data_IF_510796797638
#
_entry.id   IF_510796797638
#
_cell.length_a   1.000
_cell.length_b   1.000
_cell.length_c   1.000
_cell.angle_alpha   90.00
_cell.angle_beta   90.00
_cell.angle_gamma   90.00
#
_symmetry.space_group_name_H-M   'P 1'
#
loop_
_entity.id
_entity.type
_entity.pdbx_description
1 polymer ?
#
# COMPACT_ATOMS: atom_id res chain seq x y z
N UNK A 1 -17.83 11.70 10.77
CA UNK A 1 -17.66 11.90 9.26
C UNK A 1 -15.89 12.51 9.52
N UNK A 2 -14.34 12.32 9.32
CA UNK A 2 -13.82 13.31 9.95
C UNK A 2 -13.66 14.43 8.93
N UNK A 3 -13.74 15.49 9.62
CA UNK A 3 -13.49 17.02 8.49
C UNK A 3 -12.22 16.55 7.64
N UNK A 4 -12.39 17.05 5.77
CA UNK A 4 -11.69 16.95 4.67
C UNK A 4 -10.41 17.30 5.18
N UNK A 5 -10.41 18.15 6.00
CA UNK A 5 -8.35 18.36 6.54
C UNK A 5 -8.12 17.03 7.73
N UNK A 6 -9.08 16.59 8.15
CA UNK A 6 -8.18 15.30 9.27
C UNK A 6 -7.79 13.87 8.26
N UNK A 7 -9.25 13.84 7.05
CA UNK A 7 -8.77 12.80 6.16
C UNK A 7 -7.81 13.11 5.49
N UNK A 8 -6.82 13.78 4.89
CA UNK A 8 -6.12 14.28 4.35
C UNK A 8 -4.59 14.11 5.30
N UNK A 9 -5.23 14.89 6.57
CA UNK A 9 -3.80 14.74 7.73
C UNK A 9 -3.57 12.50 7.73
N UNK A 10 -4.74 12.16 7.40
CA UNK A 10 -4.13 10.49 7.90
C UNK A 10 -3.84 9.76 6.70
N UNK A 11 -4.08 10.37 5.59
CA UNK A 11 -3.19 10.10 4.11
C UNK A 11 -1.52 10.20 4.44
N UNK A 12 -1.01 11.50 5.02
CA UNK A 12 0.14 11.72 5.22
C UNK A 12 0.85 10.58 6.04
N UNK A 13 0.17 10.36 7.84
CA UNK A 13 0.12 9.77 8.60
C UNK A 13 0.46 8.31 7.53
N UNK A 14 -0.42 7.47 7.68
CA UNK A 14 0.21 6.49 6.65
C UNK A 14 1.36 6.61 5.52
N UNK A 15 1.25 7.61 4.63
CA UNK A 15 2.66 7.55 3.79
C UNK A 15 3.73 7.76 4.39
N UNK A 16 4.21 8.33 5.96
CA UNK A 16 5.32 8.40 6.66
C UNK A 16 5.46 7.12 7.32
N UNK A 17 4.50 6.71 7.63
CA UNK A 17 4.53 4.95 8.04
C UNK A 17 5.04 4.35 7.80
N UNK A 18 4.45 4.03 5.99
CA UNK A 18 4.93 3.31 5.17
C UNK A 18 6.29 3.32 4.76
N UNK A 19 6.34 5.12 4.39
CA UNK A 19 8.28 5.08 4.33
C UNK A 19 9.07 4.76 5.16
N UNK A 20 8.61 4.67 6.19
CA UNK A 20 9.63 4.22 7.71
C UNK A 20 9.69 3.10 8.15
N UNK A 21 8.29 2.24 7.31
CA UNK A 21 8.63 0.87 7.37
C UNK A 21 9.73 0.03 6.69
N UNK A 22 9.08 0.56 4.72
CA UNK A 22 10.22 0.36 3.65
C UNK A 22 11.46 0.73 4.23
N UNK A 23 12.22 1.94 4.60
CA UNK A 23 13.45 1.62 5.24
C UNK A 23 14.44 1.24 6.35
N UNK A 24 13.22 0.10 7.04
CA UNK A 24 14.23 -0.06 8.19
C UNK A 24 15.04 -1.49 7.85
N UNK A 25 14.26 -2.40 6.48
CA UNK A 25 15.02 -3.63 6.38
C UNK A 25 14.33 -4.03 4.42
N UNK A 26 14.99 -4.76 4.04
CA UNK A 26 14.35 -5.31 2.46
C UNK A 26 14.56 -6.70 2.87
N UNK A 27 13.04 -7.22 2.51
CA UNK A 27 12.90 -8.61 2.70
C UNK A 27 13.36 -9.40 1.64
N UNK A 28 14.10 -10.92 1.79
CA UNK A 28 14.31 -11.90 0.79
C UNK A 28 13.06 -12.34 0.03
N UNK A 29 13.37 -12.65 -0.70
CA UNK A 29 12.10 -13.06 -2.02
C UNK A 29 12.08 -14.60 -2.39
N UNK A 30 11.05 -15.11 -2.48
CA UNK A 30 11.20 -16.45 -3.13
C UNK A 30 11.73 -17.13 -4.37
N UNK A 31 12.63 -16.03 -4.88
CA UNK A 31 14.38 -16.39 -5.96
C UNK A 31 15.36 -16.57 -5.12
N UNK A 32 15.36 -16.46 -3.92
CA UNK A 32 16.28 -16.94 -2.70
C UNK A 32 15.93 -18.40 -1.77
N UNK A 33 17.36 -18.89 -1.89
CA UNK A 33 17.45 -20.36 -1.39
C UNK A 33 16.78 -20.51 0.11
N UNK A 34 16.19 -21.05 0.63
CA UNK A 34 15.23 -21.15 2.22
C UNK A 34 16.34 -21.37 3.23
N UNK A 35 17.59 -21.81 3.21
CA UNK A 35 18.56 -21.60 4.46
C UNK A 35 18.93 -19.72 4.18
N UNK A 36 19.05 -19.43 3.25
CA UNK A 36 19.82 -17.97 3.33
C UNK A 36 18.34 -17.14 3.54
N UNK A 37 17.47 -17.52 3.31
CA UNK A 37 15.90 -17.16 3.84
C UNK A 37 16.06 -16.90 5.29
N UNK A 38 15.80 -18.47 5.57
CA UNK A 38 15.90 -18.48 7.44
C UNK A 38 17.18 -17.99 7.70
N UNK A 39 18.46 -18.10 7.63
CA UNK A 39 19.69 -16.99 7.90
C UNK A 39 19.05 -15.83 8.71
N UNK A 40 18.87 -15.00 7.10
CA UNK A 40 18.14 -13.65 7.30
C UNK A 40 17.16 -13.25 8.16
N UNK A 41 16.08 -14.09 8.80
CA UNK A 41 15.02 -13.96 9.84
C UNK A 41 15.54 -13.73 10.71
N UNK A 42 16.40 -14.93 11.13
CA UNK A 42 17.16 -15.45 12.50
C UNK A 42 18.23 -14.30 12.66
N UNK A 43 19.17 -14.04 12.00
CA UNK A 43 19.55 -12.19 12.06
C UNK A 43 19.02 -11.15 11.94
N UNK A 44 18.08 -10.73 11.65
CA UNK A 44 16.95 -9.29 11.63
C UNK A 44 15.79 -9.80 12.24
N UNK A 45 15.68 -10.48 12.97
CA UNK A 45 14.38 -11.12 13.73
C UNK A 45 13.93 -9.51 14.16
N UNK A 46 13.90 -8.89 15.31
CA UNK A 46 13.53 -7.58 15.98
C UNK A 46 13.09 -6.46 14.90
N UNK A 47 14.34 -6.31 13.76
CA UNK A 47 13.37 -5.26 12.96
C UNK A 47 12.58 -5.56 11.71
N UNK A 48 12.48 -7.03 11.96
CA UNK A 48 11.25 -8.00 10.81
C UNK A 48 10.22 -7.63 11.75
N UNK A 49 10.08 -7.86 13.08
CA UNK A 49 9.19 -7.34 13.60
C UNK A 49 8.50 -6.23 13.82
N UNK A 50 9.55 -5.11 14.12
CA UNK A 50 9.09 -3.70 14.15
C UNK A 50 8.41 -3.39 12.92
N UNK A 51 9.29 -3.97 11.76
CA UNK A 51 8.88 -3.44 10.40
C UNK A 51 7.18 -3.90 10.19
N UNK A 52 7.01 -5.10 10.54
CA UNK A 52 5.95 -5.79 10.41
C UNK A 52 4.54 -5.10 11.16
N UNK A 53 4.50 -4.75 12.53
CA UNK A 53 4.19 -4.00 13.54
C UNK A 53 3.72 -2.69 12.60
N UNK A 54 5.06 -1.49 12.05
CA UNK A 54 4.25 -0.31 11.75
C UNK A 54 3.95 -0.65 10.17
N UNK A 55 3.75 -1.68 10.02
CA UNK A 55 3.15 -1.92 8.18
C UNK A 55 1.31 -1.89 8.97
N UNK A 56 1.46 -2.83 9.87
CA UNK A 56 0.29 -3.11 10.22
C UNK A 56 -0.69 -2.07 10.65
N UNK A 57 0.04 -1.18 11.56
CA UNK A 57 0.17 0.05 12.30
C UNK A 57 -0.74 1.13 11.14
N UNK A 58 0.27 1.19 9.72
CA UNK A 58 0.03 1.73 9.43
C UNK A 58 -1.34 1.79 8.33
N UNK A 59 -2.22 0.76 8.19
CA UNK A 59 -3.39 0.55 7.95
C UNK A 59 -4.40 1.20 8.23
N UNK A 60 -4.79 1.65 9.36
CA UNK A 60 -5.46 2.65 10.12
C UNK A 60 -5.45 3.85 9.90
N UNK A 61 -4.09 4.97 9.22
CA UNK A 61 -4.30 5.75 9.00
C UNK A 61 -4.97 5.96 7.09
N UNK A 62 -4.68 4.63 6.56
CA UNK A 62 -5.02 4.02 5.26
C UNK A 62 -6.49 4.03 5.13
N UNK A 63 -6.64 3.28 6.19
CA UNK A 63 -8.21 3.02 6.09
C UNK A 63 -9.28 4.46 6.59
N UNK A 64 -9.02 5.19 7.37
CA UNK A 64 -9.41 6.22 7.38
C UNK A 64 -9.02 7.40 6.30
N UNK A 65 -7.92 7.71 6.02
CA UNK A 65 -7.87 8.24 4.58
C UNK A 65 -9.06 7.96 3.55
N UNK A 66 -8.83 6.21 3.44
CA UNK A 66 -9.56 6.02 2.20
C UNK A 66 -11.20 5.98 2.56
N UNK A 67 -11.63 5.99 3.46
CA UNK A 67 -12.96 6.05 3.82
C UNK A 67 -13.04 7.76 3.87
N UNK A 68 -12.49 8.72 3.96
CA UNK A 68 -13.05 9.87 3.39
C UNK A 68 -12.68 10.39 1.88
N UNK A 69 -12.50 9.53 1.09
CA UNK A 69 -12.50 9.94 -0.12
C UNK A 69 -14.06 10.06 -0.40
N UNK A 70 -14.32 9.82 -2.19
CA UNK A 70 -15.26 9.68 -2.49
C UNK A 70 -16.22 8.73 -2.51
N UNK A 71 -18.14 9.16 -2.39
CA UNK A 71 -18.85 8.37 -2.19
C UNK A 71 -19.32 6.55 -2.99
N UNK A 72 -18.32 6.47 -3.40
CA UNK A 72 -18.35 5.49 -4.61
C UNK A 72 -18.73 3.97 -3.98
N UNK A 73 -19.45 3.21 -3.99
CA UNK A 73 -19.44 1.94 -2.66
C UNK A 73 -18.98 1.09 -3.47
N UNK A 74 -18.23 0.73 -4.33
CA UNK A 74 -16.81 0.46 -4.50
C UNK A 74 -15.33 0.26 -3.97
N UNK A 75 -15.60 1.45 -2.87
CA UNK A 75 -14.25 2.20 -2.57
C UNK A 75 -13.94 1.15 -1.30
N UNK A 76 -14.83 0.95 -0.26
CA UNK A 76 -14.97 0.02 0.75
C UNK A 76 -14.71 -1.33 0.22
N UNK A 77 -15.04 -2.86 -0.69
CA UNK A 77 -14.78 -3.54 -1.05
C UNK A 77 -13.26 -3.51 -1.41
N UNK A 78 -12.62 -2.77 -2.05
CA UNK A 78 -11.68 -2.83 -2.71
C UNK A 78 -10.84 -2.32 -1.38
N UNK A 79 -11.14 -1.58 -0.61
CA UNK A 79 -10.04 -1.29 0.29
C UNK A 79 -10.37 -1.95 1.26
N UNK A 80 -11.00 -3.07 1.48
CA UNK A 80 -11.37 -4.52 2.27
C UNK A 80 -10.22 -5.31 1.59
N UNK A 81 -10.36 -5.45 0.54
CA UNK A 81 -9.45 -6.54 0.03
C UNK A 81 -8.50 -5.97 -0.20
N UNK A 82 -7.84 -4.76 0.16
CA UNK A 82 -6.47 -4.09 -0.03
C UNK A 82 -5.70 -4.30 1.13
N UNK A 83 -6.15 -4.24 2.70
CA UNK A 83 -6.16 -4.29 4.07
C UNK A 83 -5.92 -6.01 4.25
N UNK A 84 -6.49 -6.79 3.33
CA UNK A 84 -6.62 -8.23 3.58
C UNK A 84 -5.28 -8.58 3.42
N UNK A 85 -4.95 -8.43 2.15
CA UNK A 85 -3.47 -8.52 1.15
C UNK A 85 -2.57 -7.61 2.51
N UNK A 86 -2.53 -6.81 2.42
CA UNK A 86 -1.38 -6.00 3.38
C UNK A 86 -1.50 -6.83 4.87
N UNK A 87 -2.64 -7.13 5.22
CA UNK A 87 -2.24 -8.03 6.45
C UNK A 87 -1.88 -9.27 6.39
N UNK A 88 -2.00 -9.78 4.80
CA UNK A 88 -1.24 -10.91 4.46
C UNK A 88 0.66 -11.00 4.88
N UNK A 89 0.98 -9.92 4.03
CA UNK A 89 2.28 -9.57 3.85
C UNK A 89 3.00 -9.00 5.07
N UNK A 90 2.48 -8.78 6.03
CA UNK A 90 2.75 -8.63 7.05
C UNK A 90 2.71 -9.69 8.24
N UNK A 91 1.90 -10.91 8.47
CA UNK A 91 1.47 -11.80 9.25
C UNK A 91 2.80 -12.66 8.31
N UNK A 92 2.81 -12.87 7.17
CA UNK A 92 3.51 -13.81 6.56
C UNK A 92 4.91 -13.76 7.06
N UNK A 93 5.94 -13.02 6.95
CA UNK A 93 7.05 -12.83 7.77
C UNK A 93 7.05 -12.75 9.27
N UNK A 94 6.14 -12.33 10.20
CA UNK A 94 5.64 -12.74 11.32
C UNK A 94 6.09 -14.36 11.71
N UNK A 95 5.33 -15.46 11.00
CA UNK A 95 5.47 -16.64 10.77
C UNK A 95 6.75 -16.98 10.68
N UNK A 96 7.15 -16.55 9.65
CA UNK A 96 9.06 -16.89 9.37
C UNK A 96 9.90 -16.63 10.42
N UNK A 97 9.66 -16.09 10.94
CA UNK A 97 10.25 -15.27 12.25
C UNK A 97 10.17 -16.11 13.85
N UNK A 98 8.90 -16.53 13.64
CA UNK A 98 9.01 -17.80 14.63
C UNK A 98 9.05 -18.67 14.57
N UNK A 99 8.75 -19.67 13.23
CA UNK A 99 8.90 -20.90 12.66
C UNK A 99 10.15 -21.27 12.47
N UNK A 100 11.10 -20.18 11.64
CA UNK A 100 12.47 -20.34 11.69
C UNK A 100 13.38 -22.02 10.96
N UNK A 101 12.85 -22.67 10.29
CA UNK A 101 12.79 -23.89 9.32
C UNK A 101 13.25 -22.98 7.96
N UNK A 102 14.08 -23.76 7.38
CA UNK A 102 14.68 -23.37 5.80
C UNK A 102 13.78 -23.59 4.99
N UNK A 103 12.97 -25.00 4.99
CA UNK A 103 11.72 -25.38 4.09
C UNK A 103 10.55 -24.52 4.31
N UNK A 104 10.01 -24.24 5.11
CA UNK A 104 9.25 -23.45 5.78
C UNK A 104 9.37 -21.85 5.43
N UNK A 105 10.31 -21.52 5.80
CA UNK A 105 10.59 -20.28 5.71
C UNK A 105 10.66 -19.51 3.60
N UNK A 106 10.88 -20.94 2.84
CA UNK A 106 10.87 -20.58 1.30
C UNK A 106 9.67 -20.94 1.13
N UNK A 107 8.69 -21.05 1.61
CA UNK A 107 7.49 -21.98 1.05
C UNK A 107 6.57 -20.87 2.11
N UNK A 108 6.83 -20.02 2.74
CA UNK A 108 5.98 -18.90 3.22
C UNK A 108 6.49 -17.48 2.62
N UNK A 109 8.08 -17.82 2.69
CA UNK A 109 8.14 -16.40 1.19
C UNK A 109 7.60 -16.61 -0.23
N UNK A 110 7.25 -17.61 -0.62
CA UNK A 110 6.64 -17.66 -2.28
C UNK A 110 4.96 -17.34 -1.95
N UNK A 111 4.52 -17.50 -0.76
CA UNK A 111 3.15 -16.96 -0.04
C UNK A 111 3.09 -15.29 0.06
N UNK A 112 4.21 -15.17 0.18
CA UNK A 112 4.21 -13.33 0.96
C UNK A 112 4.55 -12.68 -0.86
N UNK A 113 5.59 -13.32 -1.45
CA UNK A 113 5.49 -12.73 -2.78
C UNK A 113 3.87 -13.09 -3.58
N UNK A 114 3.35 -14.02 -3.76
CA UNK A 114 1.52 -14.09 -4.14
C UNK A 114 1.06 -13.23 -3.42
N UNK A 115 1.20 -12.81 -2.06
CA UNK A 115 0.50 -11.55 -1.27
C UNK A 115 0.77 -10.39 -1.61
N UNK A 116 2.21 -10.04 -2.15
CA UNK A 116 2.61 -8.94 -3.06
C UNK A 116 1.63 -8.58 -3.76
N UNK A 117 2.38 -9.56 -4.84
CA UNK A 117 1.52 -9.42 -6.19
C UNK A 117 0.08 -8.87 -5.87
N UNK A 118 -1.12 -9.90 -5.04
CA UNK A 118 -2.35 -9.11 -4.60
C UNK A 118 -2.77 -7.82 -4.61
N UNK A 119 -1.68 -7.64 -3.33
CA UNK A 119 -1.45 -6.26 -2.44
C UNK A 119 -1.67 -5.07 -3.82
N UNK A 120 -0.62 -5.35 -4.97
CA UNK A 120 -0.61 -4.20 -5.91
C UNK A 120 -1.58 -4.28 -6.58
N UNK A 121 -1.97 -5.60 -7.20
CA UNK A 121 -3.51 -5.58 -8.36
C UNK A 121 -4.64 -4.70 -7.20
N UNK A 122 -4.93 -4.87 -5.81
CA UNK A 122 -5.73 -4.47 -5.19
C UNK A 122 -5.68 -2.89 -4.85
N UNK A 123 -4.46 -2.58 -5.17
CA UNK A 123 -4.25 -1.23 -5.18
C UNK A 123 -4.54 -0.53 -6.60
N UNK A 124 -4.39 -1.22 -7.64
CA UNK A 124 -4.64 -1.08 -8.97
C UNK A 124 -5.90 -0.31 -8.99
N UNK A 125 -6.90 -1.60 -8.48
CA UNK A 125 -8.76 -1.37 -8.04
C UNK A 125 -8.51 0.20 -7.26
N UNK A 126 -8.09 0.56 -5.90
CA UNK A 126 -7.80 1.31 -4.87
C UNK A 126 -7.98 2.64 -5.82
N UNK A 127 -6.69 2.79 -6.91
CA UNK A 127 -6.38 3.76 -7.36
C UNK A 127 -7.34 4.25 -8.53
N UNK A 128 -8.07 3.38 -9.38
CA UNK A 128 -9.26 3.71 -10.00
C UNK A 128 -10.77 4.04 -9.34
N UNK A 129 -10.83 2.81 -8.58
CA UNK A 129 -11.87 3.48 -7.66
C UNK A 129 -12.15 4.93 -7.32
N UNK A 130 -10.93 5.12 -6.18
CA UNK A 130 -10.75 6.39 -5.69
C UNK A 130 -10.91 7.58 -6.33
N UNK A 131 -10.52 7.62 -7.97
CA UNK A 131 -10.77 8.31 -8.66
C UNK A 131 -12.05 8.51 -9.97
N UNK A 132 -13.01 7.62 -9.92
CA UNK A 132 -13.63 7.23 -10.92
C UNK A 132 -14.47 8.89 -11.34
N UNK A 133 -15.23 9.52 -9.92
CA UNK A 133 -15.70 10.29 -9.79
C UNK A 133 -15.03 11.50 -9.78
N UNK A 134 -13.90 11.47 -10.09
CA UNK A 134 -12.92 12.99 -10.18
C UNK A 134 -12.89 13.41 -11.37
N UNK A 135 -11.87 14.52 -11.54
CA UNK A 135 -11.50 15.54 -12.40
C UNK A 135 -10.78 14.98 -13.42
N UNK A 136 -10.92 14.86 -14.73
CA UNK A 136 -10.65 13.91 -15.85
C UNK A 136 -8.86 13.87 -15.84
N UNK A 137 -8.27 14.95 -15.38
CA UNK A 137 -7.04 14.74 -14.87
C UNK A 137 -6.36 13.40 -13.72
N UNK A 138 -6.91 13.53 -12.87
CA UNK A 138 -7.00 12.66 -11.83
C UNK A 138 -7.16 11.34 -11.88
N UNK A 139 -8.40 10.81 -12.79
CA UNK A 139 -8.30 9.40 -13.50
C UNK A 139 -7.55 9.42 -14.22
N UNK A 140 -6.53 10.20 -14.84
CA UNK A 140 -6.08 10.26 -16.30
C UNK A 140 -4.84 9.40 -14.68
N UNK A 141 -4.30 10.37 -14.12
CA UNK A 141 -3.54 9.70 -12.83
C UNK A 141 -3.89 8.72 -12.66
N UNK A 142 -4.74 8.47 -11.66
CA UNK A 142 -5.82 7.13 -11.25
C UNK A 142 -4.91 5.42 -11.98
N UNK A 143 -5.60 6.03 -13.55
CA UNK A 143 -5.12 4.72 -14.54
C UNK A 143 -3.36 4.38 -14.67
N UNK A 144 -3.05 5.37 -14.75
CA UNK A 144 -1.67 5.39 -14.58
C UNK A 144 -0.94 4.36 -13.76
N UNK A 145 -1.27 5.12 -12.30
CA UNK A 145 -0.57 4.61 -11.43
C UNK A 145 -1.20 2.71 -11.35
N UNK A 146 -2.39 2.90 -11.80
CA UNK A 146 -3.07 1.02 -11.38
C UNK A 146 -2.39 0.71 -12.57
N UNK A 147 -1.76 1.12 -14.19
CA UNK A 147 -1.37 0.46 -14.56
C UNK A 147 0.26 -0.15 -14.12
N UNK A 148 0.86 0.62 -13.61
CA UNK A 148 2.08 0.34 -12.72
C UNK A 148 1.99 -0.58 -12.07
N UNK A 149 0.71 -0.28 -11.08
CA UNK A 149 0.87 -1.12 -9.62
C UNK A 149 0.20 -3.10 -10.62
N UNK A 150 -0.61 -2.83 -11.73
CA UNK A 150 -0.75 -4.08 -12.57
C UNK A 150 0.48 -4.87 -13.00
N UNK A 151 1.74 -3.85 -13.82
CA UNK A 151 2.51 -4.10 -13.72
C UNK A 151 3.61 -4.87 -13.34
N UNK A 152 3.94 -3.92 -11.65
CA UNK A 152 4.27 -4.48 -11.33
C UNK A 152 3.99 -6.02 -10.14
N UNK A 153 2.37 -6.06 -10.22
CA UNK A 153 2.04 -7.55 -9.82
C UNK A 153 2.14 -8.70 -10.78
N UNK A 154 2.32 -8.56 -12.27
CA UNK A 154 2.72 -9.47 -13.17
C UNK A 154 4.51 -9.59 -12.56
N UNK A 155 5.23 -8.41 -13.06
CA UNK A 155 6.28 -8.93 -12.98
C UNK A 155 6.71 -9.34 -11.68
N UNK A 156 6.57 -8.93 -10.32
CA UNK A 156 6.68 -10.16 -9.20
C UNK A 156 6.62 -11.50 -9.55
N UNK A 157 5.48 -12.12 -9.92
CA UNK A 157 5.01 -12.84 -10.50
C UNK A 157 6.08 -13.93 -11.41
N UNK A 158 6.77 -13.32 -11.89
CA UNK A 158 7.41 -13.38 -13.36
C UNK A 158 8.90 -13.34 -12.62
N UNK A 159 9.20 -12.82 -11.21
CA UNK A 159 10.22 -12.49 -10.64
C UNK A 159 11.38 -11.37 -11.30
N UNK A 160 10.95 -10.53 -11.83
CA UNK A 160 11.10 -9.19 -12.56
C UNK A 160 11.06 -7.62 -11.52
N UNK A 161 12.49 -7.36 -10.81
CA UNK A 161 12.94 -6.59 -9.96
C UNK A 161 12.70 -5.26 -10.71
N UNK A 162 12.16 -5.07 -12.26
CA UNK A 162 12.66 -3.23 -12.49
C UNK A 162 11.37 -2.46 -12.17
N UNK A 163 10.36 -2.89 -11.43
CA UNK A 163 9.61 -1.91 -10.71
C UNK A 163 9.24 -2.13 -9.63
N UNK A 164 10.38 -2.99 -8.63
CA UNK A 164 10.27 -3.12 -7.16
C UNK A 164 10.16 -1.72 -6.55
N UNK A 165 10.66 -0.60 -7.41
CA UNK A 165 10.66 0.64 -6.65
C UNK A 165 9.85 1.59 -7.47
N UNK A 166 9.00 1.62 -8.52
CA UNK A 166 8.78 2.74 -9.46
C UNK A 166 6.87 2.52 -8.84
N UNK A 167 6.48 1.09 -8.81
CA UNK A 167 4.89 0.87 -8.35
C UNK A 167 4.86 1.36 -6.94
N UNK A 168 5.21 1.25 -5.96
CA UNK A 168 5.02 1.60 -4.97
C UNK A 168 5.34 3.11 -4.53
N UNK A 169 6.46 4.20 -5.32
CA UNK A 169 6.69 5.04 -5.71
C UNK A 169 5.82 5.73 -5.70
N UNK A 170 5.01 5.46 -6.96
CA UNK A 170 3.92 6.07 -8.16
C UNK A 170 2.44 5.91 -6.82
N UNK A 171 2.76 4.94 -6.40
CA UNK A 171 1.20 4.39 -5.50
C UNK A 171 1.52 5.68 -4.18
N UNK A 172 2.47 5.72 -3.57
CA UNK A 172 2.76 6.74 -2.60
C UNK A 172 2.62 8.58 -2.56
N UNK A 173 3.17 8.15 -3.84
CA UNK A 173 2.79 9.72 -4.68
C UNK A 173 1.49 10.44 -4.88
N UNK A 174 0.76 8.96 -5.38
CA UNK A 174 -0.79 9.07 -5.20
C UNK A 174 -1.46 9.65 -4.53
N UNK A 175 -1.17 8.57 -3.56
CA UNK A 175 -2.16 8.93 -1.77
C UNK A 175 -1.76 10.33 -1.19
N UNK A 176 -0.25 11.18 -1.67
CA UNK A 176 0.31 12.17 -1.38
C UNK A 176 -0.64 13.47 -1.81
N UNK A 177 -0.51 12.88 -3.23
CA UNK A 177 -1.04 14.02 -4.31
C UNK A 177 -2.75 13.94 -3.46
N UNK A 178 -3.28 13.18 -3.51
CA UNK A 178 -4.72 13.26 -2.65
C UNK A 178 -5.19 13.82 -1.74
N UNK A 179 -4.55 13.34 -0.74
CA UNK A 179 -3.61 13.79 0.94
C UNK A 179 -3.87 15.40 0.77
N UNK A 180 -2.78 15.50 -0.36
CA UNK A 180 -2.60 17.05 -0.09
C UNK A 180 -4.01 17.88 -0.53
N UNK A 181 -4.54 17.13 -1.51
CA UNK A 181 -5.20 18.13 -1.85
C UNK A 181 -6.92 17.81 -1.18
N UNK A 182 -6.85 17.24 -0.13
CA UNK A 182 -8.05 17.14 0.95
C UNK A 182 -8.01 18.06 2.25
N UNK A 183 -6.44 18.28 2.62
CA UNK A 183 -6.15 19.61 2.94
C UNK A 183 -6.22 20.84 2.55
N UNK A 184 -5.81 21.49 1.42
CA UNK A 184 -5.76 22.61 0.66
C UNK A 184 -7.20 23.14 0.93
N UNK A 185 -7.57 24.47 1.46
CA UNK A 185 -8.92 24.86 1.29
C UNK A 185 -9.67 24.87 -0.27
N UNK A 186 -11.17 24.36 -0.09
CA UNK A 186 -11.55 24.94 -1.79
C UNK A 186 -12.09 25.90 -1.93
N UNK A 187 -11.91 26.51 -2.94
CA UNK A 187 -11.79 27.88 -3.54
C UNK A 187 -13.77 28.18 -2.96
N UNK A 188 -14.05 28.55 -2.41
CA UNK A 188 -15.58 28.77 -2.29
C UNK A 188 -16.08 29.43 -3.94
N UNK A 189 -16.94 28.93 -4.74
CA UNK A 189 -17.62 30.05 -5.65
C UNK A 189 -18.07 31.14 -4.62
N UNK A 190 -17.38 32.31 -5.61
CA UNK A 190 -18.02 33.88 -4.97
C UNK A 190 -19.71 33.78 -4.94
N UNK A 191 -20.39 33.51 -4.38
CA UNK A 191 -22.16 34.02 -4.03
C UNK A 191 -22.19 35.23 -4.66
N UNK A 192 -22.39 35.53 -6.07
CA UNK A 192 -23.23 36.45 -6.59
C UNK A 192 -24.14 37.08 -5.37
N UNK A 193 -24.43 37.93 -5.15
CA UNK A 193 -25.74 38.39 -4.44
C UNK A 193 -25.95 39.14 -5.10
N UNK A 194 -27.22 38.62 -6.16
CA UNK A 194 -27.72 39.36 -6.69
C UNK A 194 -29.13 40.24 -5.63
N UNK A 195 -28.79 41.56 -5.44
CA UNK A 195 -30.03 42.70 -4.88
C UNK A 195 -30.78 42.46 -5.93
#
# INVERSE_FOLDING_TARGET
MPSRRAGGAWGIAFVVLLLGSAAMVSLPTGAETGEKIASFYKTNGSVIVAQQILGMIALAPFVAFALSLSSNRWLKPVVAVFVGFELMTNVVPLVIVAASSAPTAHALTVVEDLADAALFASAAGFAVVATAEDRLWLRAVGIAVALACVARAVAGVLHINALDLVAPLALIAFVLVLSVRKLLPGHRPMTTDTK
#
